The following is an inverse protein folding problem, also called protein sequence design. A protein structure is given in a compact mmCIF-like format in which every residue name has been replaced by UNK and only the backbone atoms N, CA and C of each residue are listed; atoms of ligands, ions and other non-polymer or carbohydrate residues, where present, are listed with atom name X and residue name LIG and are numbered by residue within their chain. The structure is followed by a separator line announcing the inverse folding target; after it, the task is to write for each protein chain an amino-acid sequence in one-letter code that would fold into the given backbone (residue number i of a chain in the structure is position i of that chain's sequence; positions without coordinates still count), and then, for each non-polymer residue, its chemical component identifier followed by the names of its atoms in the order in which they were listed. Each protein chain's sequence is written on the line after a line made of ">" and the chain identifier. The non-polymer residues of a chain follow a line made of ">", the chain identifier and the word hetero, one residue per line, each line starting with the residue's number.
data_IF_298543339289
#
_entry.id   IF_298543339289
#
_cell.length_a   1.000
_cell.length_b   1.000
_cell.length_c   1.000
_cell.angle_alpha   90.00
_cell.angle_beta   90.00
_cell.angle_gamma   90.00
#
_symmetry.space_group_name_H-M   'P 1'
#
loop_
_entity.id
_entity.type
_entity.pdbx_description
1 polymer ?
#
# COMPACT_ATOMS: atom_id res chain seq x y z
N UNK A 1 -32.72 5.34 6.48
CA UNK A 1 -32.39 4.38 5.67
C UNK A 1 -33.19 3.05 6.95
N UNK A 2 -32.74 3.53 8.12
CA UNK A 2 -32.71 1.89 9.45
C UNK A 2 -34.16 2.03 9.19
N UNK A 3 -35.32 3.06 9.20
CA UNK A 3 -36.73 2.94 8.96
C UNK A 3 -37.31 1.86 7.86
N UNK A 4 -36.76 2.56 6.61
CA UNK A 4 -36.90 1.68 5.01
C UNK A 4 -36.74 0.54 5.69
N UNK A 5 -35.71 -0.20 5.61
CA UNK A 5 -34.79 -0.98 5.87
C UNK A 5 -35.52 -2.21 6.77
N UNK A 6 -36.33 -1.52 7.65
CA UNK A 6 -37.37 -1.91 8.66
C UNK A 6 -38.92 -1.72 8.26
N UNK A 7 -39.08 -1.32 7.30
CA UNK A 7 -41.08 -1.48 7.07
C UNK A 7 -41.79 -0.27 8.03
N UNK A 8 -40.78 1.02 8.35
CA UNK A 8 -41.15 1.87 9.32
C UNK A 8 -41.37 1.48 10.88
N UNK A 9 -40.87 0.52 11.08
CA UNK A 9 -40.88 -0.18 11.91
C UNK A 9 -40.15 1.27 13.39
N UNK A 10 -40.37 1.91 13.96
CA UNK A 10 -39.10 2.61 14.41
C UNK A 10 -38.25 2.38 15.45
N UNK A 11 -38.83 0.90 16.34
CA UNK A 11 -38.30 -0.31 17.22
C UNK A 11 -37.12 -0.90 16.74
N UNK A 12 -37.76 -1.22 15.75
CA UNK A 12 -36.93 -2.78 14.87
C UNK A 12 -35.82 -1.35 14.46
N UNK A 13 -35.74 -0.42 13.62
CA UNK A 13 -35.21 0.02 13.31
C UNK A 13 -33.91 1.21 14.01
N UNK A 14 -35.02 1.36 15.45
CA UNK A 14 -33.41 1.82 16.32
C UNK A 14 -32.48 0.60 16.58
N UNK A 15 -33.19 -0.62 16.95
CA UNK A 15 -32.31 -1.87 17.01
C UNK A 15 -31.48 -2.09 16.08
N UNK A 16 -31.55 -1.89 14.72
CA UNK A 16 -31.05 -2.24 13.27
C UNK A 16 -29.90 -1.13 13.21
N UNK A 17 -29.94 0.48 13.63
CA UNK A 17 -28.76 1.48 14.13
C UNK A 17 -27.97 0.81 14.83
N UNK A 18 -28.21 0.59 15.93
CA UNK A 18 -27.46 0.15 17.10
C UNK A 18 -26.54 -1.21 16.82
N UNK A 19 -27.39 -1.82 16.40
CA UNK A 19 -26.46 -3.24 16.10
C UNK A 19 -25.58 -2.52 14.69
N UNK A 20 -25.70 -2.11 13.50
CA UNK A 20 -25.20 -1.97 12.68
C UNK A 20 -23.71 -1.11 13.29
N UNK A 21 -24.14 0.15 14.10
CA UNK A 21 -23.17 0.80 14.91
C UNK A 21 -22.08 0.15 15.47
N UNK A 22 -22.49 -1.33 15.75
CA UNK A 22 -21.91 -1.93 17.02
C UNK A 22 -20.84 -2.68 15.98
N UNK A 23 -21.25 -3.31 14.90
CA UNK A 23 -20.59 -4.00 13.79
C UNK A 23 -19.28 -3.06 13.27
N UNK A 24 -19.80 -1.89 12.58
CA UNK A 24 -19.00 -1.06 12.34
C UNK A 24 -17.96 -0.56 13.59
N UNK A 25 -18.04 -0.23 14.42
CA UNK A 25 -17.16 -0.43 15.67
C UNK A 25 -16.18 -1.31 15.89
N UNK A 26 -16.68 -2.50 15.58
CA UNK A 26 -16.15 -3.63 15.96
C UNK A 26 -15.20 -4.21 14.91
N UNK A 27 -15.50 -3.73 13.73
CA UNK A 27 -14.59 -4.12 12.70
C UNK A 27 -13.20 -3.41 12.64
N UNK A 28 -13.52 -1.98 13.08
CA UNK A 28 -12.52 -0.79 13.29
C UNK A 28 -11.79 -1.27 14.46
N UNK A 29 -12.02 -1.52 14.99
CA UNK A 29 -11.46 -2.31 16.23
C UNK A 29 -10.59 -3.10 15.85
N UNK A 30 -10.98 -4.32 15.69
CA UNK A 30 -10.76 -4.95 14.92
C UNK A 30 -9.38 -4.91 13.97
N UNK A 31 -9.72 -3.98 13.10
CA UNK A 31 -8.23 -3.44 12.18
C UNK A 31 -7.14 -2.89 12.96
N UNK A 32 -7.79 -2.29 13.75
CA UNK A 32 -7.02 -1.20 14.10
C UNK A 32 -5.65 -1.77 15.39
N UNK A 33 -6.40 -3.65 15.92
CA UNK A 33 -6.02 -3.82 17.27
C UNK A 33 -4.84 -4.99 15.74
N UNK A 34 -5.19 -5.51 14.94
CA UNK A 34 -4.47 -5.65 13.84
C UNK A 34 -2.79 -5.20 13.66
N UNK A 35 -3.53 -3.89 13.34
CA UNK A 35 -2.49 -3.02 12.67
C UNK A 35 -1.45 -2.76 13.28
N UNK A 36 -1.84 -2.71 14.75
CA UNK A 36 -1.15 -2.13 16.36
C UNK A 36 -0.05 -3.50 16.83
N UNK A 37 -0.56 -4.68 16.58
CA UNK A 37 0.10 -5.87 16.64
C UNK A 37 1.03 -6.08 15.58
N UNK A 38 0.50 -5.33 14.28
CA UNK A 38 1.53 -5.91 13.00
C UNK A 38 2.89 -4.83 13.63
N UNK A 39 3.10 -3.73 13.65
CA UNK A 39 3.91 -2.36 14.16
C UNK A 39 4.37 -2.89 15.35
N UNK A 40 4.05 -3.86 16.41
CA UNK A 40 4.53 -4.13 17.89
C UNK A 40 5.81 -5.41 17.03
N UNK A 41 4.94 -6.02 16.67
CA UNK A 41 5.63 -7.23 15.98
C UNK A 41 7.09 -7.15 15.13
N UNK A 42 7.08 -6.01 14.27
CA UNK A 42 7.88 -5.09 13.26
C UNK A 42 8.83 -4.42 14.16
N UNK A 43 8.78 -3.51 15.89
CA UNK A 43 9.10 -3.10 16.23
C UNK A 43 10.41 -3.88 17.19
N UNK A 44 9.61 -5.31 17.46
CA UNK A 44 10.35 -6.19 18.12
C UNK A 44 11.44 -7.25 17.56
N UNK A 45 11.38 -7.68 16.20
CA UNK A 45 12.26 -7.49 15.70
C UNK A 45 13.39 -6.52 15.37
N UNK A 46 12.81 -5.14 14.82
CA UNK A 46 13.82 -4.12 15.22
C UNK A 46 14.39 -4.15 15.93
N UNK A 47 13.83 -4.28 17.34
CA UNK A 47 14.59 -4.24 18.56
C UNK A 47 15.92 -5.45 18.75
N UNK A 48 15.69 -6.39 18.07
CA UNK A 48 16.40 -7.13 17.82
C UNK A 48 17.69 -7.04 17.27
N UNK A 49 17.34 -6.18 16.19
CA UNK A 49 18.88 -5.58 15.42
C UNK A 49 17.98 -6.04 14.26
N UNK A 50 17.20 -6.44 13.56
CA UNK A 50 16.80 -6.83 12.30
C UNK A 50 16.46 -5.38 11.79
N UNK A 51 16.48 -4.95 10.58
CA UNK A 51 16.08 -4.15 10.11
C UNK A 51 14.72 -3.98 9.50
N UNK A 52 13.82 -3.10 9.56
CA UNK A 52 12.51 -2.46 9.24
C UNK A 52 11.96 -3.20 7.70
N UNK A 53 12.98 -3.13 7.07
CA UNK A 53 12.48 -4.00 5.55
C UNK A 53 12.79 -5.22 5.59
N UNK A 54 13.62 -5.64 6.59
CA UNK A 54 13.31 -7.26 6.50
C UNK A 54 12.78 -7.91 7.50
N UNK A 55 12.62 -7.10 8.83
CA UNK A 55 11.42 -7.56 9.53
C UNK A 55 10.08 -7.29 8.59
N UNK A 56 9.60 -6.42 7.79
CA UNK A 56 8.33 -6.28 7.20
C UNK A 56 8.21 -7.32 6.28
N UNK A 57 9.37 -7.82 5.61
CA UNK A 57 9.47 -8.88 4.62
C UNK A 57 8.94 -10.13 5.48
N UNK A 58 9.63 -10.69 6.45
CA UNK A 58 9.57 -11.95 7.02
C UNK A 58 8.30 -12.00 7.45
N UNK A 59 7.69 -10.64 8.21
CA UNK A 59 6.39 -10.98 8.75
C UNK A 59 5.43 -11.04 7.58
N UNK A 60 5.50 -10.38 6.22
CA UNK A 60 4.55 -11.05 5.39
C UNK A 60 4.94 -11.97 4.66
N UNK A 61 5.62 -12.84 4.63
CA UNK A 61 5.63 -14.02 4.14
C UNK A 61 5.23 -15.06 5.59
N UNK A 62 5.35 -14.26 6.91
CA UNK A 62 4.69 -15.24 8.06
C UNK A 62 3.55 -15.02 8.52
N UNK A 63 2.56 -14.41 7.37
CA UNK A 63 1.07 -13.78 7.47
C UNK A 63 1.13 -12.86 8.97
N UNK A 64 1.78 -12.35 9.39
CA UNK A 64 1.95 -11.74 10.74
C UNK A 64 2.62 -12.61 12.10
N UNK A 65 2.74 -13.69 11.74
CA UNK A 65 3.28 -14.35 12.91
C UNK A 65 4.73 -14.27 13.58
N UNK A 66 5.53 -13.61 14.73
CA UNK A 66 6.50 -13.23 14.89
C UNK A 66 7.31 -14.41 14.58
N UNK A 67 7.09 -15.84 15.30
CA UNK A 67 7.87 -16.52 15.55
C UNK A 67 8.19 -17.20 14.00
N UNK A 68 7.09 -17.28 13.84
CA UNK A 68 7.51 -18.24 11.63
C UNK A 68 8.45 -17.19 11.00
N UNK A 69 8.23 -15.66 11.43
CA UNK A 69 8.87 -14.51 10.77
C UNK A 69 10.33 -14.78 11.32
N UNK A 70 10.75 -14.96 12.20
CA UNK A 70 11.95 -15.07 13.04
C UNK A 70 12.84 -16.33 12.47
N UNK A 71 12.18 -17.76 12.05
CA UNK A 71 12.49 -19.02 11.50
C UNK A 71 12.75 -18.63 9.93
N UNK A 72 12.18 -17.85 9.59
CA UNK A 72 11.99 -17.00 7.93
C UNK A 72 13.19 -16.42 7.84
N UNK A 73 13.52 -15.47 8.87
CA UNK A 73 14.85 -14.94 8.96
C UNK A 73 16.12 -16.04 9.21
N UNK A 74 15.95 -16.60 10.27
CA UNK A 74 17.10 -17.60 9.82
C UNK A 74 17.32 -18.38 8.95
N UNK A 75 16.66 -18.89 8.23
CA UNK A 75 16.41 -19.61 7.20
C UNK A 75 16.87 -18.83 5.71
N UNK A 76 16.67 -17.16 5.77
CA UNK A 76 17.14 -16.22 4.44
C UNK A 76 18.20 -15.05 5.41
N UNK A 77 19.01 -15.80 5.67
CA UNK A 77 20.31 -14.74 6.48
C UNK A 77 20.51 -13.75 4.92
N UNK A 78 20.01 -13.53 3.79
CA UNK A 78 20.27 -12.65 2.65
C UNK A 78 19.04 -11.58 3.41
N UNK A 79 18.05 -11.63 3.92
CA UNK A 79 17.26 -10.52 4.31
C UNK A 79 17.72 -9.90 5.54
N UNK A 80 18.70 -9.94 6.26
CA UNK A 80 19.36 -9.42 7.33
C UNK A 80 20.37 -8.05 6.42
N UNK A 81 20.36 -8.30 5.70
CA UNK A 81 21.82 -7.05 5.05
C UNK A 81 20.68 -6.20 4.20
N UNK A 82 19.58 -6.04 4.10
CA UNK A 82 18.40 -5.60 3.31
C UNK A 82 18.38 -4.06 4.18
N UNK A 83 19.38 -3.31 3.92
CA UNK A 83 19.34 -1.92 4.82
C UNK A 83 18.23 -1.21 5.05
N UNK A 84 18.30 -0.24 5.82
CA UNK A 84 17.11 0.64 5.85
C UNK A 84 17.78 1.92 5.84
N UNK A 85 18.30 1.79 4.80
CA UNK A 85 18.69 2.95 4.24
C UNK A 85 18.08 3.63 3.54
N UNK A 86 16.48 4.49 4.33
CA UNK A 86 15.78 5.10 3.55
C UNK A 86 15.21 5.09 2.12
N UNK A 87 13.85 5.22 1.73
CA UNK A 87 13.14 5.07 0.97
C UNK A 87 13.63 6.85 0.61
N UNK A 88 13.75 7.44 -0.52
CA UNK A 88 14.01 9.36 -1.31
C UNK A 88 15.71 8.80 -1.57
N UNK A 89 15.56 8.09 -2.66
CA UNK A 89 15.73 8.32 -3.66
C UNK A 89 16.05 7.45 -4.99
N UNK A 90 15.86 8.10 -6.42
CA UNK A 90 16.00 7.25 -7.37
C UNK A 90 17.68 6.92 -7.87
N UNK A 91 18.44 6.97 -7.08
CA UNK A 91 19.68 6.41 -7.03
C UNK A 91 19.71 5.05 -7.91
N UNK A 92 18.92 4.14 -8.90
CA UNK A 92 19.27 3.18 -9.22
C UNK A 92 20.37 3.43 -10.36
N UNK A 93 21.03 4.15 -10.40
CA UNK A 93 22.64 4.65 -11.12
C UNK A 93 23.34 5.35 -10.95
N UNK A 94 23.57 5.85 -9.39
CA UNK A 94 24.64 6.58 -8.97
C UNK A 94 25.42 5.74 -8.92
N UNK A 95 26.97 5.99 -9.55
CA UNK A 95 27.67 5.46 -9.63
C UNK A 95 28.24 5.24 -8.00
N UNK A 96 29.33 3.94 -7.46
CA UNK A 96 29.24 3.60 -6.76
C UNK A 96 30.06 4.78 -6.22
N UNK A 97 29.97 5.12 -4.56
CA UNK A 97 30.93 6.17 -3.99
C UNK A 97 32.30 6.27 -4.37
N UNK A 98 32.87 6.49 -4.64
CA UNK A 98 34.61 6.71 -5.22
C UNK A 98 35.08 5.96 -3.66
N UNK A 99 35.13 6.42 -2.53
CA UNK A 99 36.07 6.14 -1.62
C UNK A 99 35.21 5.00 -0.79
N UNK A 100 34.51 3.69 -1.22
CA UNK A 100 34.00 2.78 -0.89
C UNK A 100 34.94 1.62 -2.32
N UNK A 101 34.81 2.19 -3.64
CA UNK A 101 35.80 1.42 -4.34
C UNK A 101 37.30 1.85 -3.91
N UNK A 102 37.81 2.50 -3.25
CA UNK A 102 39.29 2.70 -2.95
C UNK A 102 39.06 2.47 -1.76
N UNK A 103 38.18 1.77 -1.00
CA UNK A 103 38.46 0.98 0.38
C UNK A 103 38.67 -0.53 -0.08
N UNK A 104 37.95 -1.31 -1.12
CA UNK A 104 38.05 -2.43 -1.82
C UNK A 104 39.24 -2.55 -2.58
N UNK A 105 40.11 -1.62 -3.36
CA UNK A 105 40.96 -1.39 -3.67
C UNK A 105 42.09 -1.60 -3.00
N UNK A 106 42.46 -0.30 -1.80
CA UNK A 106 43.17 -0.77 -1.00
C UNK A 106 42.97 -2.41 0.00
N UNK A 107 42.11 -2.88 0.00
CA UNK A 107 41.71 -4.53 0.63
C UNK A 107 42.73 -5.32 -0.72
N UNK A 108 43.19 -4.95 -1.68
CA UNK A 108 43.38 -5.88 -2.95
C UNK A 108 42.72 -6.26 -4.12
N UNK A 109 41.38 -5.49 -4.32
CA UNK A 109 40.27 -6.06 -5.10
C UNK A 109 40.89 -5.05 -6.58
N UNK A 110 40.08 -5.93 -7.42
CA UNK A 110 40.22 -4.90 -8.66
C UNK A 110 39.13 -4.12 -9.00
N UNK A 111 39.49 -2.86 -8.95
CA UNK A 111 39.02 -1.46 -9.19
C UNK A 111 37.63 -1.91 -10.44
N UNK A 112 37.76 -2.85 -10.97
CA UNK A 112 36.03 -2.69 -12.10
C UNK A 112 35.58 -4.02 -11.16
N UNK A 113 36.02 -4.97 -10.56
CA UNK A 113 35.30 -5.90 -10.06
C UNK A 113 34.58 -5.28 -8.68
N UNK A 114 35.85 -4.72 -8.19
CA UNK A 114 34.68 -3.73 -6.76
C UNK A 114 33.54 -2.49 -7.36
N UNK A 115 33.67 -2.09 -8.60
CA UNK A 115 32.86 -0.91 -9.15
C UNK A 115 31.06 -1.77 -9.34
N UNK A 116 31.90 -3.04 -10.19
CA UNK A 116 30.09 -4.21 -10.40
C UNK A 116 30.05 -4.63 -9.18
N UNK A 117 30.66 -5.18 -8.22
CA UNK A 117 29.99 -5.55 -6.68
C UNK A 117 29.41 -4.69 -6.02
N UNK A 118 29.88 -3.47 -5.78
CA UNK A 118 29.38 -2.30 -5.21
C UNK A 118 27.81 -1.63 -5.78
N UNK A 119 27.96 -2.00 -7.45
CA UNK A 119 26.97 -1.51 -8.09
C UNK A 119 25.85 -2.41 -8.08
N UNK A 120 26.09 -4.00 -7.62
CA UNK A 120 25.06 -5.10 -7.05
C UNK A 120 24.57 -5.05 -5.86
N UNK A 121 25.91 -4.94 -4.51
CA UNK A 121 25.08 -5.09 -3.61
C UNK A 121 24.92 -3.36 -2.84
N UNK A 122 24.23 -2.58 -3.32
CA UNK A 122 24.16 -1.00 -3.22
C UNK A 122 25.25 -0.08 -2.34
N UNK A 123 26.27 -0.24 -3.21
CA UNK A 123 27.60 0.18 -2.16
C UNK A 123 27.77 -0.08 -0.67
N UNK A 124 27.43 -1.61 -0.82
CA UNK A 124 27.92 -2.10 0.45
C UNK A 124 29.17 -2.94 0.52
N UNK A 125 29.97 -2.53 1.41
CA UNK A 125 31.88 -2.70 0.54
C UNK A 125 31.62 -4.16 1.73
N UNK A 126 30.98 -4.42 2.68
CA UNK A 126 31.77 -5.92 3.65
C UNK A 126 31.13 -6.90 2.69
N UNK A 127 29.46 -6.50 2.02
CA UNK A 127 29.24 -7.60 1.11
C UNK A 127 29.62 -7.87 -0.11
N UNK A 128 30.19 -6.95 -0.70
CA UNK A 128 31.02 -6.61 -1.74
C UNK A 128 32.07 -7.72 -1.67
N UNK A 129 33.27 -7.16 -0.72
CA UNK A 129 34.24 -7.94 -0.39
C UNK A 129 34.11 -9.52 -0.11
N UNK A 130 33.08 -9.68 0.94
CA UNK A 130 33.14 -11.02 0.99
C UNK A 130 32.72 -12.13 -0.49
N UNK A 131 31.35 -11.49 -1.14
CA UNK A 131 31.36 -12.24 -2.37
C UNK A 131 32.74 -12.16 -3.21
N UNK A 132 33.63 -10.79 -3.30
CA UNK A 132 34.35 -11.12 -4.11
C UNK A 132 35.74 -12.08 -3.48
N UNK A 133 35.85 -12.26 -2.37
CA UNK A 133 36.51 -13.30 -1.52
C UNK A 133 36.07 -14.47 -1.90
N UNK A 134 35.04 -14.62 -1.39
CA UNK A 134 34.43 -16.10 -2.20
C UNK A 134 34.19 -16.73 -3.46
N UNK A 135 34.19 -15.08 -4.29
CA UNK A 135 34.09 -15.92 -6.03
C UNK A 135 36.07 -15.97 -6.41
N UNK A 136 36.86 -15.84 -5.71
CA UNK A 136 37.95 -15.39 -6.05
C UNK A 136 38.96 -14.08 -7.10
N UNK A 137 37.80 -13.13 -6.68
CA UNK A 137 37.98 -11.52 -7.16
C UNK A 137 36.96 -11.20 -8.09
N UNK A 138 36.08 -11.92 -8.91
CA UNK A 138 35.85 -11.95 -9.64
C UNK A 138 33.68 -12.19 -9.23
N UNK A 139 33.49 -11.01 -10.48
CA UNK A 139 31.89 -11.06 -9.65
C UNK A 139 30.89 -12.36 -10.66
N UNK A 140 30.00 -13.08 -9.95
CA UNK A 140 29.35 -13.94 -10.72
C UNK A 140 28.69 -13.54 -11.92
N UNK A 141 28.35 -14.17 -13.26
CA UNK A 141 28.30 -13.16 -14.09
C UNK A 141 26.53 -13.30 -13.78
N UNK A 142 26.09 -14.22 -12.82
CA UNK A 142 24.17 -14.10 -12.76
C UNK A 142 23.83 -12.41 -12.13
N UNK A 143 24.75 -11.86 -11.86
CA UNK A 143 24.99 -10.91 -10.96
C UNK A 143 25.19 -9.02 -11.81
N UNK A 144 25.99 -9.61 -13.07
CA UNK A 144 26.18 -8.94 -14.46
C UNK A 144 25.14 -8.36 -15.10
N UNK A 145 23.93 -9.29 -15.40
CA UNK A 145 22.98 -9.21 -16.38
C UNK A 145 21.71 -8.21 -16.43
N UNK A 146 22.14 -7.45 -15.12
CA UNK A 146 21.28 -6.17 -14.95
C UNK A 146 21.30 -4.69 -15.90
N UNK A 147 22.39 -4.56 -16.70
CA UNK A 147 23.02 -3.32 -17.36
C UNK A 147 22.64 -3.40 -18.84
N UNK A 148 21.30 -4.29 -19.48
CA UNK A 148 21.15 -4.12 -20.85
C UNK A 148 19.77 -4.26 -21.25
N UNK A 149 18.88 -3.35 -20.21
CA UNK A 149 17.77 -3.18 -20.95
C UNK A 149 17.01 -2.05 -20.78
N UNK A 150 17.19 -1.21 -22.05
CA UNK A 150 16.13 -0.01 -22.15
C UNK A 150 16.60 1.35 -21.18
N UNK A 151 16.81 2.23 -22.12
CA UNK A 151 16.69 2.72 -23.50
C UNK A 151 15.50 3.23 -23.51
N UNK A 152 14.78 4.50 -23.70
CA UNK A 152 13.89 5.35 -24.16
C UNK A 152 12.68 6.11 -24.28
N UNK A 153 13.37 7.32 -23.45
CA UNK A 153 12.39 8.79 -24.28
C UNK A 153 10.70 8.92 -23.53
N UNK A 154 10.70 9.51 -24.02
CA UNK A 154 11.20 11.39 -23.40
C UNK A 154 10.42 12.72 -22.22
N UNK A 155 10.74 13.61 -22.66
CA UNK A 155 10.44 14.95 -21.70
C UNK A 155 8.80 15.53 -22.08
N UNK A 156 8.48 15.99 -21.04
CA UNK A 156 7.58 17.00 -21.45
C UNK A 156 7.81 17.86 -20.24
N UNK A 157 8.12 18.97 -20.95
CA UNK A 157 8.07 20.26 -19.98
C UNK A 157 6.43 20.64 -19.77
N UNK A 158 6.30 21.45 -19.29
CA UNK A 158 7.00 23.16 -18.72
C UNK A 158 6.97 23.09 -17.07
N UNK A 159 7.87 24.06 -16.60
CA UNK A 159 7.59 24.66 -15.83
C UNK A 159 7.65 26.27 -15.89
N UNK A 160 6.59 26.38 -15.35
CA UNK A 160 6.53 28.00 -15.25
C UNK A 160 5.47 28.51 -14.30
N UNK A 161 5.99 29.80 -13.85
CA UNK A 161 5.41 30.78 -12.90
C UNK A 161 5.80 30.94 -11.27
N UNK A 162 6.72 31.21 -11.12
CA UNK A 162 7.15 31.76 -9.81
C UNK A 162 5.56 32.54 -9.01
N UNK A 163 5.92 32.68 -7.68
CA UNK A 163 5.26 34.21 -6.67
C UNK A 163 4.21 33.38 -5.65
N UNK A 164 4.66 32.81 -4.40
CA UNK A 164 5.02 34.01 -3.34
C UNK A 164 5.59 32.96 -2.52
N UNK A 165 6.05 33.83 -1.71
CA UNK A 165 6.66 33.38 -0.36
C UNK A 165 5.48 33.53 1.04
N UNK A 166 5.60 32.11 1.97
CA UNK A 166 5.39 32.35 3.28
C UNK A 166 4.85 30.97 3.45
N UNK A 167 5.94 29.83 3.76
CA UNK A 167 5.48 29.19 5.49
C UNK A 167 3.66 28.35 5.49
N UNK A 168 3.14 28.09 4.77
CA UNK A 168 1.36 26.70 4.88
C UNK A 168 1.61 26.14 3.39
N UNK A 169 2.24 24.79 3.69
CA UNK A 169 2.19 23.86 2.64
C UNK A 169 1.49 22.19 2.77
N UNK A 170 2.37 21.71 3.46
CA UNK A 170 2.41 20.40 3.77
C UNK A 170 0.88 19.69 4.14
N UNK A 171 0.04 20.89 5.08
CA UNK A 171 -1.60 20.56 5.54
C UNK A 171 -2.16 20.47 4.25
N UNK A 172 -1.97 21.91 3.65
CA UNK A 172 -2.97 22.61 2.54
C UNK A 172 -3.02 22.03 1.36
N UNK A 173 -2.00 21.03 0.56
CA UNK A 173 -1.60 20.04 0.04
C UNK A 173 -2.51 18.28 0.02
N UNK A 174 -1.94 18.36 1.61
CA UNK A 174 -2.97 17.31 1.85
C UNK A 174 -4.57 17.09 1.72
N UNK A 175 -5.07 18.18 2.34
CA UNK A 175 -6.21 18.71 2.19
C UNK A 175 -6.82 18.46 1.09
N UNK A 176 -6.16 19.32 -0.21
CA UNK A 176 -6.57 19.34 -1.35
C UNK A 176 -6.50 18.05 -2.23
N UNK A 177 -5.75 17.36 -1.91
CA UNK A 177 -5.57 15.45 -2.35
C UNK A 177 -6.97 14.66 -1.71
N UNK A 178 -7.21 15.25 -0.19
CA UNK A 178 -8.56 14.42 0.10
C UNK A 178 -9.68 14.89 -0.20
N UNK A 179 -9.51 16.21 -0.61
CA UNK A 179 -11.17 16.72 -0.95
C UNK A 179 -11.44 16.26 -2.04
N UNK A 180 -10.19 16.40 -3.37
CA UNK A 180 -10.40 15.51 -4.69
C UNK A 180 -11.02 14.35 -4.42
N UNK A 181 -10.59 13.19 -3.90
CA UNK A 181 -10.43 11.72 -3.73
C UNK A 181 -11.63 11.54 -3.41
N UNK A 182 -12.37 13.10 -1.73
CA UNK A 182 -13.73 12.83 -1.47
C UNK A 182 -14.65 12.97 -2.58
N UNK A 183 -14.78 13.87 -3.66
CA UNK A 183 -15.57 14.22 -4.74
C UNK A 183 -15.29 13.00 -5.61
N UNK A 184 -15.05 12.02 -5.74
CA UNK A 184 -15.26 10.81 -5.88
C UNK A 184 -15.72 9.71 -5.79
N UNK A 185 -15.89 9.61 -4.26
CA UNK A 185 -16.09 8.62 -3.46
C UNK A 185 -17.74 9.22 -3.57
N UNK A 186 -18.82 8.64 -3.82
CA UNK A 186 -20.31 8.51 -3.50
C UNK A 186 -20.36 8.59 -1.78
N UNK A 187 -21.37 9.88 -1.63
CA UNK A 187 -21.64 9.89 -0.70
C UNK A 187 -22.57 8.65 -0.06
N UNK A 188 -23.07 8.44 -0.61
CA UNK A 188 -23.98 7.23 -0.59
C UNK A 188 -23.82 5.68 -1.43
N UNK A 189 -23.82 4.40 -0.59
CA UNK A 189 -23.79 2.99 -1.30
C UNK A 189 -25.20 2.72 -1.97
N UNK A 190 -26.47 3.98 -1.54
CA UNK A 190 -27.74 3.37 -1.95
C UNK A 190 -28.10 4.29 -3.23
N UNK A 191 -27.68 5.36 -4.10
CA UNK A 191 -28.00 5.99 -4.87
C UNK A 191 -28.09 5.30 -5.85
N UNK A 192 -28.28 3.87 -6.05
CA UNK A 192 -29.22 3.32 -7.27
C UNK A 192 -30.32 3.57 -7.46
N UNK A 193 -30.89 4.32 -6.59
CA UNK A 193 -32.48 4.83 -7.07
C UNK A 193 -32.54 6.05 -7.23
N UNK A 194 -32.31 6.16 -8.87
CA UNK A 194 -32.91 7.32 -9.62
C UNK A 194 -33.94 8.09 -9.64
N UNK A 195 -35.00 7.10 -9.33
CA UNK A 195 -36.31 7.94 -8.88
C UNK A 195 -36.49 8.65 -7.44
N UNK A 196 -37.36 9.47 -7.39
CA UNK A 196 -37.78 10.12 -6.57
C UNK A 196 -38.62 9.68 -5.80
N UNK A 197 -39.15 10.31 -4.72
CA UNK A 197 -40.36 9.64 -3.88
C UNK A 197 -41.95 9.87 -4.83
N UNK A 198 -41.87 10.92 -5.10
CA UNK A 198 -42.62 11.32 -6.52
C UNK A 198 -42.92 10.33 -7.07
N UNK A 199 -41.60 9.84 -8.09
CA UNK A 199 -41.94 9.03 -8.87
C UNK A 199 -42.34 7.65 -8.77
N UNK A 200 -41.69 7.31 -7.37
CA UNK A 200 -42.28 5.71 -6.78
C UNK A 200 -43.50 5.69 -6.44
N UNK A 201 -44.52 6.68 -6.08
CA UNK A 201 -45.93 6.98 -5.88
C UNK A 201 -46.85 6.72 -6.98
N UNK A 202 -46.06 7.17 -8.42
CA UNK A 202 -46.55 7.13 -9.47
C UNK A 202 -46.43 6.12 -10.41
N UNK A 203 -45.01 5.20 -9.55
CA UNK A 203 -45.29 3.69 -10.38
C UNK A 203 -46.21 2.94 -9.52
N UNK A 204 -46.36 2.87 -8.15
CA UNK A 204 -46.96 2.44 -7.17
C UNK A 204 -48.35 2.70 -8.08
N UNK A 205 -49.26 3.64 -7.90
CA UNK A 205 -50.67 3.84 -8.20
C UNK A 205 -50.96 3.16 -9.84
N UNK A 206 -50.17 3.17 -10.78
CA UNK A 206 -49.89 2.17 -11.92
C UNK A 206 -50.14 1.27 -11.91
N UNK A 207 -49.30 0.69 -11.22
CA UNK A 207 -49.02 -1.36 -10.88
C UNK A 207 -50.24 -1.36 -9.64
N UNK A 208 -50.91 -0.40 -8.81
CA UNK A 208 -51.90 -0.64 -8.19
C UNK A 208 -53.27 -0.84 -9.63
N UNK A 209 -54.01 0.30 -9.90
CA UNK A 209 -54.51 -0.26 -10.94
C UNK A 209 -53.75 -1.09 -12.11
N UNK A 210 -52.90 -1.59 -12.65
CA UNK A 210 -52.86 -3.29 -13.22
C UNK A 210 -53.42 -3.75 -12.38
N UNK A 211 -52.84 -4.24 -11.48
CA UNK A 211 -53.40 -5.15 -10.53
C UNK A 211 -55.39 -5.18 -10.29
N UNK A 212 -55.59 -4.16 -9.86
CA UNK A 212 -56.83 -4.01 -10.16
C UNK A 212 -57.39 -4.34 -11.51
N UNK A 213 -57.35 -4.07 -12.00
CA UNK A 213 -57.60 -4.25 -13.71
C UNK A 213 -57.66 -5.77 -13.74
N UNK A 214 -56.96 -6.17 -13.19
CA UNK A 214 -56.76 -7.93 -13.57
C UNK A 214 -57.34 -8.89 -12.37
N UNK A 215 -57.61 -8.50 -11.56
CA UNK A 215 -58.48 -8.85 -10.45
C UNK A 215 -60.25 -8.56 -10.92
N UNK A 216 -60.28 -7.41 -11.56
CA UNK A 216 -61.55 -7.38 -11.86
C UNK A 216 -62.20 -8.24 -13.48
N UNK A 217 -61.38 -8.10 -13.94
CA UNK A 217 -61.33 -9.43 -15.22
C UNK A 217 -61.64 -11.00 -14.87
N UNK A 218 -60.45 -11.37 -13.77
CA UNK A 218 -60.54 -12.37 -13.29
C UNK A 218 -62.29 -12.53 -12.60
N UNK A 219 -63.08 -11.66 -12.23
CA UNK A 219 -63.98 -11.93 -11.28
C UNK A 219 -65.17 -12.19 -12.44
N UNK A 220 -64.59 -11.49 -13.72
CA UNK A 220 -65.59 -11.52 -14.27
C UNK A 220 -65.75 -12.79 -15.34
N UNK A 221 -64.76 -13.67 -15.38
CA UNK A 221 -65.28 -14.52 -16.76
C UNK A 221 -65.23 -16.18 -15.02
#
# INVERSE_FOLDING_TARGET
>A
LGLRACDGNVDHAAVHIANRREELDQIKKEEREKKKRRLENINHLKGMGYSMRAARQALHQAAGNLEEALKILLHNPQLWWLNDSAPESNNRQQSPSQEKIDQLVYMGFDAVAAKAALRVFRDNVQLAAQTLVHNGGRLPPDLQLSAEDSSSTPSTSPSDSAGTSSASTDEDMETEAVNEILEDIPEHEEDYLDSTLEDEEIIIAEYLSYVENIKSAAKKN
#
